data_IF_286857582643
#
_entry.id   IF_286857582643
#
_cell.length_a   1.000
_cell.length_b   1.000
_cell.length_c   1.000
_cell.angle_alpha   90.00
_cell.angle_beta   90.00
_cell.angle_gamma   90.00
#
_symmetry.space_group_name_H-M   'P 1'
#
loop_
_entity.id
_entity.type
_entity.pdbx_description
1 polymer ?
#
# COMPACT_ATOMS: atom_id res chain seq x y z
N UNK A 1 2.18 -22.61 13.32
CA UNK A 1 0.68 -21.89 13.16
C UNK A 1 0.96 -21.05 12.15
N UNK A 2 0.46 -20.67 10.86
CA UNK A 2 0.72 -19.71 10.09
C UNK A 2 -0.08 -18.41 9.92
N UNK A 3 0.47 -17.38 10.62
CA UNK A 3 -0.51 -15.99 10.20
C UNK A 3 -0.91 -15.67 9.06
N UNK A 4 -2.25 -15.00 9.26
CA UNK A 4 -2.59 -15.09 7.90
C UNK A 4 -2.45 -13.92 7.56
N UNK A 5 -2.73 -12.95 5.66
CA UNK A 5 -2.01 -11.96 5.72
C UNK A 5 -2.59 -10.89 6.13
N UNK A 6 -4.23 -10.63 6.40
CA UNK A 6 -5.32 -9.88 6.96
C UNK A 6 -4.64 -9.21 8.81
N UNK A 7 -4.44 -10.35 8.88
CA UNK A 7 -3.95 -10.64 10.74
C UNK A 7 -2.47 -9.50 10.59
N UNK A 8 -1.43 -9.38 9.48
CA UNK A 8 -0.26 -8.97 9.41
C UNK A 8 0.20 -7.54 9.07
N UNK A 9 -0.73 -7.70 7.96
CA UNK A 9 -1.51 -6.22 7.39
C UNK A 9 -3.07 -5.59 7.07
N UNK A 10 -3.68 -5.47 8.34
CA UNK A 10 -5.25 -5.19 8.50
C UNK A 10 -5.63 -4.13 7.41
N UNK A 11 -4.83 -3.49 7.29
CA UNK A 11 -5.18 -1.96 6.45
C UNK A 11 -5.16 -2.40 4.67
N UNK A 12 -4.13 -3.34 4.93
CA UNK A 12 -4.22 -3.85 3.44
C UNK A 12 -5.21 -4.11 3.16
N UNK A 13 -5.68 -5.21 3.79
CA UNK A 13 -6.83 -6.22 3.78
C UNK A 13 -7.46 -5.27 3.61
N UNK A 14 -8.35 -4.42 4.52
CA UNK A 14 -9.28 -3.15 4.51
C UNK A 14 -9.30 -2.54 2.69
N UNK A 15 -8.06 -2.34 2.83
CA UNK A 15 -7.84 -1.36 1.57
C UNK A 15 -8.32 -1.71 0.11
N UNK A 16 -8.04 -2.72 0.14
CA UNK A 16 -8.98 -3.95 -1.14
C UNK A 16 -10.45 -4.26 -0.81
N UNK A 17 -10.93 -4.33 0.61
CA UNK A 17 -12.18 -5.09 0.49
C UNK A 17 -12.84 -4.00 0.83
N UNK A 18 -13.18 -2.80 1.30
CA UNK A 18 -13.59 -2.13 1.67
C UNK A 18 -13.76 -0.51 1.28
N UNK A 19 -12.25 -0.28 0.68
CA UNK A 19 -12.18 1.00 -0.43
C UNK A 19 -12.36 0.55 -2.22
N UNK A 20 -12.29 -0.89 -2.39
CA UNK A 20 -11.71 -1.08 -3.86
C UNK A 20 -11.01 -1.35 -4.40
N UNK A 21 -9.58 -0.60 -3.81
CA UNK A 21 -8.19 0.02 -3.67
C UNK A 21 -7.42 -1.03 -4.33
N UNK A 22 -6.39 -0.54 -5.33
CA UNK A 22 -5.53 -1.98 -5.96
C UNK A 22 -3.77 -1.14 -5.08
N UNK A 23 -3.04 -1.94 -5.25
CA UNK A 23 -1.56 -2.44 -5.22
C UNK A 23 -0.85 -2.38 -6.08
N UNK A 24 -0.02 -1.45 -6.48
CA UNK A 24 1.17 -1.93 -7.70
C UNK A 24 2.43 -2.21 -6.78
N UNK A 25 3.25 -2.73 -7.49
CA UNK A 25 4.64 -3.66 -6.37
C UNK A 25 5.16 -3.73 -7.55
N UNK A 26 6.45 -3.31 -7.65
CA UNK A 26 7.93 -3.52 -8.60
C UNK A 26 7.99 -2.06 -9.56
N UNK A 27 9.38 -2.54 -10.26
CA UNK A 27 9.74 -0.81 -10.51
C UNK A 27 8.83 -0.42 -11.99
N UNK A 28 8.66 0.32 -12.67
CA UNK A 28 8.19 1.05 -13.78
C UNK A 28 9.51 1.73 -14.56
N UNK A 29 10.26 1.02 -14.76
CA UNK A 29 11.64 1.41 -15.42
C UNK A 29 11.13 2.64 -16.44
N UNK A 30 9.96 2.72 -17.12
CA UNK A 30 10.31 4.18 -18.11
C UNK A 30 9.46 5.29 -17.53
N UNK A 31 8.93 4.78 -16.38
CA UNK A 31 8.08 6.48 -15.54
C UNK A 31 9.19 6.86 -14.84
N UNK A 32 8.93 8.43 -14.66
CA UNK A 32 9.03 9.14 -13.34
C UNK A 32 9.17 8.79 -11.85
N UNK A 33 7.77 7.55 -11.79
CA UNK A 33 7.94 7.47 -10.50
C UNK A 33 8.78 6.27 -10.49
N UNK A 34 9.60 6.26 -9.34
CA UNK A 34 10.69 5.55 -8.78
C UNK A 34 10.04 5.18 -7.58
N UNK A 35 8.90 4.67 -6.69
CA UNK A 35 8.57 4.13 -5.68
C UNK A 35 8.11 2.57 -6.44
N UNK A 36 8.60 1.78 -5.22
CA UNK A 36 8.48 0.66 -5.17
C UNK A 36 7.00 -0.10 -5.22
N UNK A 37 6.05 0.93 -4.15
CA UNK A 37 4.90 0.12 -4.18
C UNK A 37 4.04 1.14 -4.01
N UNK A 38 2.76 1.19 -4.26
CA UNK A 38 2.20 2.38 -3.89
C UNK A 38 0.19 1.65 -3.91
N UNK A 39 -0.01 2.09 -3.60
CA UNK A 39 -1.95 2.41 -3.08
C UNK A 39 -2.57 3.11 -4.45
N UNK A 40 -3.11 2.67 -4.58
CA UNK A 40 -3.95 3.33 -5.86
C UNK A 40 -5.73 2.92 -5.52
N UNK A 41 -6.35 3.91 -6.17
CA UNK A 41 -8.16 3.64 -6.26
C UNK A 41 -8.64 4.53 -7.44
N UNK A 42 -9.43 4.91 -7.59
CA UNK A 42 -10.29 5.49 -8.49
C UNK A 42 -10.45 6.54 -8.87
N UNK A 43 -9.77 7.61 -7.94
CA UNK A 43 -9.35 8.53 -7.55
C UNK A 43 -7.70 8.87 -7.89
N UNK A 44 -7.06 7.56 -8.10
CA UNK A 44 -5.38 7.80 -8.51
C UNK A 44 -4.95 7.25 -7.48
N UNK A 45 -3.57 7.71 -7.64
CA UNK A 45 -2.51 7.39 -6.23
C UNK A 45 -2.69 8.05 -4.95
N UNK A 46 -3.15 7.76 -4.26
CA UNK A 46 -3.07 8.35 -2.49
C UNK A 46 -2.10 8.22 -1.80
N UNK A 47 -0.77 6.86 -2.03
CA UNK A 47 0.12 6.63 -1.21
C UNK A 47 1.05 5.99 -2.09
N UNK A 48 2.22 6.27 -1.83
CA UNK A 48 3.67 6.16 -2.51
C UNK A 48 5.02 5.80 -1.59
N UNK A 49 4.93 4.19 -1.64
CA UNK A 49 6.42 3.98 -0.80
C UNK A 49 7.95 4.20 -1.38
N UNK A 50 8.82 3.94 -0.66
CA UNK A 50 10.24 4.50 -1.17
C UNK A 50 10.64 3.72 -2.16
N UNK A 51 11.50 4.10 -2.71
CA UNK A 51 12.25 3.57 -4.38
C UNK A 51 12.53 2.42 -3.94
N UNK A 52 13.56 1.80 -2.88
CA UNK A 52 13.43 0.53 -2.61
C UNK A 52 12.98 -0.03 -1.09
N UNK A 53 13.63 -1.88 -1.09
CA UNK A 53 13.41 -2.00 0.14
C UNK A 53 14.35 -3.36 0.19
N UNK A 54 14.53 -3.31 1.53
CA UNK A 54 15.64 -4.89 2.45
C UNK A 54 14.58 -6.24 1.58
N UNK A 55 13.29 -6.03 1.93
CA UNK A 55 12.46 -7.19 1.57
C UNK A 55 11.13 -6.60 0.76
N UNK A 56 10.03 -7.88 0.41
CA UNK A 56 8.78 -7.36 0.17
C UNK A 56 8.43 -7.23 1.68
N UNK A 57 7.89 -8.13 2.98
CA UNK A 57 7.48 -7.34 3.86
C UNK A 57 8.20 -6.05 4.32
N UNK A 58 8.97 -5.57 4.03
CA UNK A 58 9.78 -4.09 4.71
C UNK A 58 8.53 -3.17 3.87
N UNK A 59 8.11 -3.60 2.26
CA UNK A 59 7.44 -2.54 1.52
C UNK A 59 5.96 -2.65 2.20
N UNK A 60 5.34 -3.93 2.34
CA UNK A 60 3.97 -4.14 2.81
C UNK A 60 3.80 -3.60 4.60
N UNK A 61 4.57 -4.06 5.11
CA UNK A 61 4.46 -3.20 6.36
C UNK A 61 4.79 -1.84 6.19
N UNK A 62 5.55 -0.65 5.48
CA UNK A 62 5.33 0.32 5.16
C UNK A 62 4.39 1.40 4.33
N UNK A 63 3.75 0.30 3.78
CA UNK A 63 2.43 0.77 3.07
C UNK A 63 0.84 0.41 3.42
N UNK A 64 1.05 -0.68 4.76
CA UNK A 64 0.28 -0.96 5.53
C UNK A 64 -0.19 0.27 6.88
N UNK A 65 1.40 1.22 6.79
CA UNK A 65 0.97 2.00 8.17
C UNK A 65 1.14 3.45 7.30
N UNK A 66 0.98 3.70 6.05
CA UNK A 66 0.51 4.32 4.89
C UNK A 66 -0.94 4.50 5.23
N UNK A 67 -1.53 3.24 4.75
CA UNK A 67 -2.82 3.35 4.37
C UNK A 67 -3.46 3.56 5.69
N UNK A 68 -2.78 3.71 6.82
CA UNK A 68 -3.32 4.51 8.66
C UNK A 68 -3.61 5.69 7.94
N UNK A 69 -2.62 6.52 7.03
CA UNK A 69 -2.65 7.53 7.32
C UNK A 69 -3.84 8.38 6.30
N UNK A 70 -3.53 7.74 4.86
CA UNK A 70 -4.88 7.74 4.17
C UNK A 70 -6.17 7.66 4.60
N UNK A 71 -6.74 6.76 5.24
CA UNK A 71 -7.99 6.29 6.18
C UNK A 71 -8.14 7.83 6.63
N UNK A 72 -7.01 8.21 7.47
CA UNK A 72 -7.16 9.60 8.03
C UNK A 72 -7.77 10.78 7.65
N UNK A 73 -7.06 11.19 6.73
CA UNK A 73 -6.98 12.30 6.38
C UNK A 73 -7.90 11.97 4.82
N UNK A 74 -7.94 11.21 4.06
CA UNK A 74 -8.83 11.45 3.41
C UNK A 74 -10.31 10.64 3.31
N UNK A 75 -10.20 9.78 4.35
CA UNK A 75 -11.98 9.10 4.50
C UNK A 75 -12.27 9.64 5.50
N UNK A 76 -11.33 10.68 6.44
CA UNK A 76 -12.03 10.91 7.74
C UNK A 76 -12.30 9.81 8.77
N UNK A 77 -11.56 9.25 8.82
CA UNK A 77 -12.08 7.81 9.49
C UNK A 77 -10.72 7.73 10.64
#
# INVERSE_FOLDING_TARGET
>A
MKVSFEKTYPNIARWVDEHEGWIEIGYDVDSPLNSFIRALDCGGMLWEGKESYESIDAALQDLNVGLEAVFKEIYGE
#
